data_IF_134272087453
#
_entry.id   IF_134272087453
#
_cell.length_a   1.000
_cell.length_b   1.000
_cell.length_c   1.000
_cell.angle_alpha   90.00
_cell.angle_beta   90.00
_cell.angle_gamma   90.00
#
_symmetry.space_group_name_H-M   'P 1'
#
loop_
_entity.id
_entity.type
_entity.pdbx_description
1 polymer ?
#
# COMPACT_ATOMS: atom_id res chain seq x y z
N UNK A 1 -13.52 -6.88 9.36
CA UNK A 1 -12.29 -7.93 8.73
C UNK A 1 -12.93 -8.98 8.83
N UNK A 2 -13.12 -10.04 8.13
CA UNK A 2 -13.46 -11.93 8.82
C UNK A 2 -11.73 -12.77 8.73
N UNK A 3 -12.37 -13.53 9.26
CA UNK A 3 -10.82 -14.44 9.44
C UNK A 3 -10.03 -14.71 8.41
N UNK A 4 -11.00 -14.98 6.88
CA UNK A 4 -10.40 -15.34 6.15
C UNK A 4 -9.68 -14.07 5.59
N UNK A 5 -10.27 -12.90 5.42
CA UNK A 5 -9.36 -12.06 4.76
C UNK A 5 -7.97 -11.43 5.51
N UNK A 6 -8.34 -11.82 7.22
CA UNK A 6 -6.61 -11.86 7.50
C UNK A 6 -5.61 -12.84 7.28
N UNK A 7 -6.28 -13.91 7.34
CA UNK A 7 -4.89 -15.18 6.30
C UNK A 7 -4.42 -14.26 5.52
N UNK A 8 -5.43 -14.41 4.47
CA UNK A 8 -5.20 -14.05 3.16
C UNK A 8 -3.91 -12.16 3.68
N UNK A 9 -4.01 -11.30 4.18
CA UNK A 9 -3.15 -10.93 4.09
C UNK A 9 -2.20 -11.18 5.10
N UNK A 10 -1.87 -11.68 5.72
CA UNK A 10 -0.99 -12.19 6.83
C UNK A 10 -0.15 -13.14 5.32
N UNK A 11 -0.88 -14.16 4.52
CA UNK A 11 0.25 -14.71 3.78
C UNK A 11 0.73 -13.87 2.33
N UNK A 12 -0.10 -12.89 2.14
CA UNK A 12 0.85 -12.03 1.15
C UNK A 12 1.66 -10.73 2.13
N UNK A 13 2.03 -10.64 3.73
CA UNK A 13 2.31 -10.30 4.30
C UNK A 13 4.36 -10.55 4.21
N UNK A 14 3.73 -12.11 4.69
CA UNK A 14 4.93 -13.40 5.42
C UNK A 14 5.31 -13.56 3.97
N UNK A 15 4.91 -13.52 2.40
CA UNK A 15 6.21 -13.11 1.47
C UNK A 15 6.45 -12.10 1.16
N UNK A 16 6.41 -10.66 1.86
CA UNK A 16 7.31 -9.62 1.50
C UNK A 16 8.93 -9.89 2.80
N UNK A 17 9.56 -8.62 1.78
CA UNK A 17 10.80 -8.21 2.05
C UNK A 17 10.46 -6.88 3.30
N UNK A 18 9.50 -7.11 3.61
CA UNK A 18 9.42 -5.54 4.72
C UNK A 18 9.61 -6.00 6.11
N UNK A 19 9.94 -4.76 6.83
CA UNK A 19 10.47 -5.54 8.43
C UNK A 19 9.27 -5.59 8.78
N UNK A 20 9.88 -6.40 10.45
CA UNK A 20 8.33 -6.69 11.33
C UNK A 20 7.69 -5.51 11.53
N UNK A 21 8.18 -4.24 11.62
CA UNK A 21 7.54 -2.98 12.10
C UNK A 21 6.35 -2.25 10.92
N UNK A 22 7.59 -2.50 9.87
CA UNK A 22 6.16 -2.47 8.27
C UNK A 22 5.52 -3.34 8.21
N UNK A 23 5.50 -4.56 8.32
CA UNK A 23 4.41 -5.25 7.92
C UNK A 23 3.24 -5.13 9.07
N UNK A 24 3.59 -4.74 10.66
CA UNK A 24 2.31 -4.84 11.42
C UNK A 24 1.39 -3.29 11.03
N UNK A 25 2.45 -2.11 10.14
CA UNK A 25 1.93 -1.16 9.71
C UNK A 25 1.10 -1.05 8.81
N UNK A 26 1.11 -1.94 7.76
CA UNK A 26 0.86 -2.15 6.37
C UNK A 26 -0.56 -3.46 6.92
N UNK A 27 -0.33 -4.30 7.68
CA UNK A 27 -1.31 -4.89 8.68
C UNK A 27 -3.00 -3.57 8.79
N UNK A 28 -2.45 -3.12 9.52
CA UNK A 28 -3.60 -2.22 10.56
C UNK A 28 -3.79 -1.38 9.51
N UNK A 29 -3.09 -0.92 8.44
CA UNK A 29 -3.53 0.06 7.11
C UNK A 29 -4.71 -0.66 6.45
N UNK A 30 -4.24 -2.55 5.71
CA UNK A 30 -5.75 -2.94 5.85
C UNK A 30 -6.59 -3.15 6.36
N UNK A 31 -6.27 -3.10 7.77
CA UNK A 31 -7.76 -3.34 9.08
C UNK A 31 -8.33 -1.94 8.74
N UNK A 32 -7.64 -0.68 8.58
CA UNK A 32 -8.36 0.07 8.59
C UNK A 32 -9.24 0.59 7.13
N UNK A 33 -9.07 -0.20 6.54
CA UNK A 33 -10.07 -0.35 5.01
C UNK A 33 -10.27 -1.54 4.77
N UNK A 34 -10.85 -2.65 5.59
CA UNK A 34 -11.25 -3.70 5.40
C UNK A 34 -12.72 -3.76 5.51
N UNK A 35 -13.50 -2.62 5.88
CA UNK A 35 -14.90 -2.44 5.32
C UNK A 35 -15.30 -1.37 4.52
N UNK A 36 -14.46 -0.85 3.28
CA UNK A 36 -14.92 -0.61 2.17
C UNK A 36 -15.08 -1.25 1.34
N UNK A 37 -16.22 -1.14 0.59
CA UNK A 37 -17.00 -2.21 -0.69
C UNK A 37 -15.62 -2.94 -1.49
N UNK A 38 -14.46 -1.95 -1.58
CA UNK A 38 -13.78 -2.55 -2.79
C UNK A 38 -12.51 -3.24 -1.99
N UNK A 39 -12.33 -3.69 -0.97
CA UNK A 39 -11.60 -4.25 0.11
C UNK A 39 -11.37 -5.41 -0.74
N UNK A 40 -12.52 -6.09 -1.10
CA UNK A 40 -12.07 -7.59 -1.70
C UNK A 40 -11.38 -8.01 -2.60
N UNK A 41 -12.01 -6.99 -3.90
CA UNK A 41 -11.14 -6.46 -5.04
C UNK A 41 -9.72 -6.45 -5.09
N UNK A 42 -9.61 -5.21 -4.49
CA UNK A 42 -8.06 -4.74 -3.78
C UNK A 42 -7.12 -6.30 -3.43
N UNK A 43 -7.73 -7.09 -2.30
CA UNK A 43 -7.00 -8.18 -2.16
C UNK A 43 -6.79 -9.51 -3.25
N UNK A 44 -7.82 -9.39 -3.87
CA UNK A 44 -7.56 -10.81 -5.17
C UNK A 44 -7.02 -9.95 -6.19
N UNK A 45 -6.50 -8.68 -6.42
CA UNK A 45 -5.68 -8.25 -7.03
C UNK A 45 -4.29 -8.09 -6.50
N UNK A 46 -4.14 -7.89 -5.77
CA UNK A 46 -2.67 -8.26 -5.13
C UNK A 46 -1.84 -8.86 -4.77
N UNK A 47 -2.67 -10.38 -4.79
CA UNK A 47 -3.03 -12.08 -4.55
C UNK A 47 -2.57 -12.28 -6.34
N UNK A 48 -3.28 -11.67 -7.21
CA UNK A 48 -3.38 -12.21 -8.70
C UNK A 48 -1.76 -12.20 -9.52
N UNK A 49 -1.59 -10.27 -8.63
CA UNK A 49 -0.20 -9.86 -9.39
C UNK A 49 0.78 -9.66 -7.95
N UNK A 50 1.70 -10.44 -7.83
CA UNK A 50 2.82 -10.55 -7.31
C UNK A 50 3.78 -9.32 -7.19
N UNK A 51 3.77 -8.80 -8.76
CA UNK A 51 4.62 -7.75 -8.65
C UNK A 51 4.35 -6.18 -8.40
N UNK A 52 2.46 -6.92 -8.49
CA UNK A 52 2.24 -5.33 -8.01
C UNK A 52 1.94 -5.40 -6.72
N UNK A 53 1.95 -6.43 -5.80
CA UNK A 53 2.10 -6.13 -3.99
C UNK A 53 3.29 -5.43 -3.54
N UNK A 54 4.36 -6.15 -4.52
CA UNK A 54 5.76 -5.99 -3.92
C UNK A 54 6.00 -4.41 -4.29
N UNK A 55 5.70 -3.55 -5.69
CA UNK A 55 5.26 -2.52 -5.75
C UNK A 55 4.59 -1.39 -4.95
N UNK A 56 3.68 -2.02 -4.49
CA UNK A 56 2.50 -1.50 -3.27
C UNK A 56 3.40 -1.33 -1.69
N UNK A 57 4.21 -2.67 -1.72
CA UNK A 57 5.09 -2.62 -0.39
C UNK A 57 6.37 -1.81 -0.65
N UNK A 58 6.63 -1.21 -1.67
CA UNK A 58 7.59 -0.29 -2.01
C UNK A 58 7.45 0.93 -1.95
N UNK A 59 6.38 1.48 -2.28
CA UNK A 59 5.70 2.24 -2.82
C UNK A 59 5.29 3.11 -0.86
N UNK A 60 4.94 2.03 -0.17
CA UNK A 60 4.70 2.38 1.39
C UNK A 60 5.47 2.39 2.15
N UNK A 61 6.93 1.99 2.10
CA UNK A 61 8.19 1.76 2.45
C UNK A 61 8.63 3.14 2.40
N UNK A 62 8.56 4.11 0.95
CA UNK A 62 8.69 5.02 1.15
C UNK A 62 8.27 6.46 1.43
N UNK A 63 6.83 5.98 1.44
CA UNK A 63 5.90 6.96 1.83
C UNK A 63 6.35 6.84 4.14
N UNK A 64 7.02 5.69 4.34
CA UNK A 64 7.18 5.58 5.56
C UNK A 64 8.20 6.70 5.87
N UNK A 65 9.26 6.41 4.90
CA UNK A 65 10.81 6.90 4.95
C UNK A 65 10.71 8.42 4.83
N UNK A 66 9.65 8.56 3.95
CA UNK A 66 9.49 10.45 3.69
C UNK A 66 8.93 10.73 4.79
N UNK A 67 7.84 10.41 5.57
CA UNK A 67 7.32 10.64 6.60
C UNK A 67 8.42 10.96 8.14
N UNK A 68 8.87 9.52 8.22
CA UNK A 68 10.09 9.87 8.96
C UNK A 68 11.03 10.82 8.83
N UNK A 69 11.24 11.67 8.11
CA UNK A 69 12.19 12.29 7.58
C UNK A 69 11.70 13.81 8.20
N UNK A 70 10.72 14.27 8.66
CA UNK A 70 9.83 14.95 9.42
C UNK A 70 9.11 15.63 8.19
N UNK A 71 8.87 15.23 7.15
CA UNK A 71 8.21 15.29 6.31
C UNK A 71 6.72 15.11 6.02
N UNK A 72 5.70 16.07 5.59
CA UNK A 72 4.31 16.09 5.83
C UNK A 72 3.38 15.22 5.21
N UNK A 73 2.22 15.03 5.88
CA UNK A 73 1.55 14.34 4.55
C UNK A 73 1.08 15.15 3.44
N UNK A 74 0.81 16.40 3.53
CA UNK A 74 0.64 17.74 2.40
C UNK A 74 1.89 17.62 1.79
N UNK A 75 2.90 17.63 1.99
CA UNK A 75 3.78 17.47 1.24
C UNK A 75 3.92 16.24 0.02
N UNK A 76 3.67 15.07 1.06
CA UNK A 76 3.21 13.66 0.10
C UNK A 76 2.58 13.72 -0.91
N UNK A 77 0.84 14.17 -0.81
CA UNK A 77 0.30 14.48 -1.44
C UNK A 77 0.58 15.24 -2.38
N UNK A 78 1.19 16.89 -2.70
CA UNK A 78 1.67 17.48 -3.41
C UNK A 78 2.60 16.74 -4.13
N UNK A 79 3.43 15.98 -3.89
CA UNK A 79 4.33 15.01 -4.63
C UNK A 79 3.64 14.04 -5.53
N UNK A 80 2.74 12.95 -4.75
CA UNK A 80 1.61 12.28 -5.98
C UNK A 80 1.11 13.73 -6.88
N UNK A 81 -0.03 14.43 -6.63
CA UNK A 81 -0.24 15.00 -7.70
C UNK A 81 0.34 15.43 -8.62
N UNK A 82 1.92 15.97 -8.89
CA UNK A 82 2.81 15.96 -9.58
C UNK A 82 2.73 15.02 -10.36
N UNK A 83 2.89 13.61 -10.05
CA UNK A 83 3.39 12.41 -10.57
C UNK A 83 2.11 11.93 -11.40
N UNK A 84 0.72 12.38 -10.78
CA UNK A 84 0.02 12.03 -11.53
C UNK A 84 -0.67 12.88 -12.65
N UNK A 85 -0.38 14.61 -12.94
CA UNK A 85 -0.24 15.31 -13.63
C UNK A 85 0.86 14.94 -15.07
N UNK A 86 2.16 14.31 -14.43
CA UNK A 86 3.22 13.50 -15.70
C UNK A 86 2.73 12.61 -16.48
N UNK A 87 2.09 11.20 -15.76
CA UNK A 87 1.40 10.40 -16.72
C UNK A 87 0.14 11.10 -17.55
N UNK A 88 -0.66 12.22 -16.93
CA UNK A 88 -1.78 12.65 -17.87
C UNK A 88 -1.46 13.16 -18.93
N UNK A 89 -0.06 13.92 -19.12
CA UNK A 89 0.41 14.36 -20.19
C UNK A 89 1.33 13.53 -20.94
N UNK A 90 1.69 12.15 -20.89
CA UNK A 90 2.73 11.51 -21.44
C UNK A 90 1.45 10.47 -22.27
N UNK A 91 0.23 10.78 -21.55
CA UNK A 91 -0.87 9.87 -21.98
C UNK A 91 -2.04 10.47 -22.86
N UNK A 92 -1.69 11.67 -23.84
CA UNK A 92 -1.60 12.73 -24.64
C UNK A 92 -0.70 12.35 -25.96
#
# INVERSE_FOLDING_TARGET
MTDEQLLRINNLLDGSDLTDEARDLLRQFFESIAAQPQFEKILNLLEKFPSLFDNFCHCFELKRKFLASGATEDQWNKFLEKEKTFFEEIDK
#
